data_IF_703942939806
#
_entry.id   IF_703942939806
#
_cell.length_a   1.000
_cell.length_b   1.000
_cell.length_c   1.000
_cell.angle_alpha   90.00
_cell.angle_beta   90.00
_cell.angle_gamma   90.00
#
_symmetry.space_group_name_H-M   'P 1'
#
loop_
_entity.id
_entity.type
_entity.pdbx_description
1 polymer ?
#
# COMPACT_ATOMS: atom_id res chain seq x y z
N UNK A 1 22.01 4.19 7.28
CA UNK A 1 21.37 5.10 7.16
C UNK A 1 20.26 5.47 8.04
N UNK A 2 19.90 6.74 8.42
CA UNK A 2 19.05 6.70 9.67
C UNK A 2 17.86 7.39 8.90
N UNK A 3 16.76 5.91 9.26
CA UNK A 3 15.22 6.42 9.19
C UNK A 3 14.78 7.48 8.88
N UNK A 4 13.90 8.22 8.13
CA UNK A 4 13.43 9.51 8.37
C UNK A 4 11.83 8.65 8.97
N UNK A 5 11.64 8.97 9.95
CA UNK A 5 10.04 9.25 10.94
C UNK A 5 9.28 9.77 10.40
N UNK A 6 8.51 9.70 9.75
CA UNK A 6 7.26 10.96 9.58
C UNK A 6 6.14 11.14 10.42
N UNK A 7 5.92 12.12 11.02
CA UNK A 7 4.31 12.46 11.58
C UNK A 7 3.38 12.80 11.23
N UNK A 8 1.88 12.26 11.50
CA UNK A 8 0.76 12.43 10.66
C UNK A 8 0.77 13.66 10.16
N UNK A 9 0.44 13.49 8.75
CA UNK A 9 0.33 14.55 7.78
C UNK A 9 1.70 15.63 7.68
N UNK A 10 2.85 15.16 7.65
CA UNK A 10 3.89 15.23 7.61
C UNK A 10 4.22 14.69 5.51
N UNK A 11 4.83 15.65 4.92
CA UNK A 11 5.30 15.31 3.60
C UNK A 11 6.71 14.76 3.77
N UNK A 12 7.37 14.27 2.63
CA UNK A 12 8.72 13.96 2.33
C UNK A 12 9.13 13.52 0.41
N UNK A 13 9.92 14.16 -0.16
CA UNK A 13 10.04 14.34 -1.38
C UNK A 13 10.95 12.64 -1.85
N UNK A 14 9.57 12.13 -2.68
CA UNK A 14 10.69 10.61 -2.78
C UNK A 14 11.82 10.46 -3.62
N UNK A 15 12.49 9.58 -3.45
CA UNK A 15 14.00 9.21 -4.11
C UNK A 15 13.29 8.99 -6.01
N UNK A 16 14.18 9.50 -7.01
CA UNK A 16 13.83 9.39 -8.07
C UNK A 16 13.93 7.97 -8.30
N UNK A 17 14.52 7.01 -8.03
CA UNK A 17 14.44 5.32 -8.11
C UNK A 17 13.20 4.78 -8.17
N UNK A 18 12.64 4.08 -9.45
CA UNK A 18 11.75 2.86 -9.68
C UNK A 18 12.16 2.33 -9.82
N UNK A 19 11.52 0.89 -9.63
CA UNK A 19 10.26 0.95 -8.79
C UNK A 19 10.39 1.84 -7.46
N UNK A 20 9.43 2.10 -6.92
CA UNK A 20 9.32 2.66 -4.96
C UNK A 20 8.41 1.43 -4.77
N UNK A 21 8.94 0.89 -3.64
CA UNK A 21 8.31 -0.29 -2.88
C UNK A 21 7.60 0.62 -1.68
N UNK A 22 6.67 0.20 -1.46
CA UNK A 22 6.10 0.42 -0.04
C UNK A 22 5.67 -0.66 0.48
N UNK A 23 5.96 -0.82 1.58
CA UNK A 23 6.09 -2.22 2.78
C UNK A 23 4.82 -1.64 3.63
N UNK A 24 3.46 -2.44 3.74
CA UNK A 24 2.86 -2.36 5.07
C UNK A 24 3.48 -3.49 5.69
N UNK A 25 3.24 -2.93 7.26
CA UNK A 25 3.80 -4.25 8.20
C UNK A 25 2.76 -3.91 9.21
N UNK A 26 2.24 -5.07 9.87
CA UNK A 26 1.15 -5.20 11.01
C UNK A 26 1.43 -5.90 11.86
N UNK A 27 1.88 -5.57 13.12
CA UNK A 27 2.43 -6.93 14.52
C UNK A 27 0.59 -6.49 15.02
N UNK A 28 0.37 -7.89 15.29
CA UNK A 28 -0.93 -8.00 15.83
C UNK A 28 -0.25 -8.78 17.37
N UNK A 29 0.76 -9.75 17.19
CA UNK A 29 0.72 -10.93 18.54
C UNK A 29 -0.20 -12.27 17.95
N UNK A 30 -1.29 -11.90 17.12
CA UNK A 30 -2.22 -12.75 17.15
C UNK A 30 -2.98 -13.31 15.09
N UNK A 31 -4.25 -12.67 15.23
CA UNK A 31 -4.60 -13.67 14.01
C UNK A 31 -4.88 -12.65 13.11
N UNK A 32 -4.27 -11.33 13.46
CA UNK A 32 -4.75 -10.13 12.55
C UNK A 32 -4.18 -10.30 11.09
N UNK A 33 -5.11 -10.28 10.12
CA UNK A 33 -4.30 -10.39 8.77
C UNK A 33 -4.93 -8.68 7.90
N UNK A 34 -4.15 -8.19 7.86
CA UNK A 34 -4.13 -7.48 6.76
C UNK A 34 -4.10 -7.58 5.31
N UNK A 35 -4.83 -6.66 4.12
CA UNK A 35 -4.87 -6.89 2.97
C UNK A 35 -4.56 -5.56 2.64
N UNK A 36 -3.35 -4.95 1.40
CA UNK A 36 -2.96 -3.90 0.85
C UNK A 36 -4.10 -3.33 -0.19
N UNK A 37 -4.56 -2.25 -0.21
CA UNK A 37 -5.05 -1.89 -1.68
C UNK A 37 -4.54 -0.59 -2.40
N UNK A 38 -4.55 -0.01 -3.49
CA UNK A 38 -4.18 1.29 -4.20
C UNK A 38 -5.25 1.82 -5.04
N UNK A 39 -5.23 3.02 -4.89
CA UNK A 39 -6.16 3.87 -5.76
C UNK A 39 -5.86 4.97 -6.25
N UNK A 40 -5.83 4.47 -7.61
CA UNK A 40 -4.72 5.57 -8.64
C UNK A 40 -6.13 6.82 -9.10
N UNK A 41 -5.93 8.14 -8.53
CA UNK A 41 -7.02 9.08 -8.88
C UNK A 41 -6.59 9.95 -9.99
N UNK A 42 -7.25 10.47 -10.19
CA UNK A 42 -7.07 11.74 -11.03
C UNK A 42 -7.67 12.99 -10.13
N UNK A 43 -7.22 14.34 -10.95
CA UNK A 43 -7.49 15.64 -9.70
C UNK A 43 -8.86 15.25 -9.16
N UNK A 44 -9.66 15.17 -9.67
CA UNK A 44 -11.09 14.70 -9.41
C UNK A 44 -11.28 14.39 -7.71
N UNK A 45 -10.33 13.22 -7.69
CA UNK A 45 -10.31 12.70 -6.19
C UNK A 45 -10.82 10.93 -6.39
N UNK A 46 -11.52 11.22 -7.86
CA UNK A 46 -11.76 9.58 -8.09
C UNK A 46 -11.08 8.70 -9.08
N UNK A 47 -10.84 7.41 -9.09
CA UNK A 47 -10.38 6.63 -9.98
C UNK A 47 -11.18 6.48 -11.48
N UNK A 48 -10.45 6.37 -12.05
CA UNK A 48 -11.68 7.01 -13.55
C UNK A 48 -11.99 5.41 -14.17
N UNK A 49 -11.71 4.31 -13.69
CA UNK A 49 -12.86 2.88 -13.80
C UNK A 49 -11.75 1.76 -12.98
N UNK A 50 -12.44 0.84 -12.43
CA UNK A 50 -12.53 -0.33 -11.69
C UNK A 50 -11.49 -0.69 -11.52
N UNK A 51 -10.06 -0.47 -12.99
CA UNK A 51 -9.43 -0.73 -13.42
C UNK A 51 -8.01 0.10 -12.38
N UNK A 52 -8.44 1.51 -12.07
CA UNK A 52 -7.50 2.09 -11.04
C UNK A 52 -7.41 1.61 -9.56
N UNK A 53 -8.31 0.37 -9.45
CA UNK A 53 -8.20 0.08 -7.81
C UNK A 53 -7.19 -1.26 -8.18
N UNK A 54 -6.17 -1.28 -6.96
CA UNK A 54 -5.49 -2.74 -7.46
C UNK A 54 -5.41 -3.26 -5.95
N UNK A 55 -5.87 -4.51 -6.04
CA UNK A 55 -6.10 -5.29 -4.63
C UNK A 55 -5.95 -6.75 -4.79
N UNK A 56 -6.25 -7.89 -4.03
CA UNK A 56 -5.90 -8.88 -4.15
C UNK A 56 -6.43 -10.04 -5.29
N UNK A 57 -7.60 -9.07 -5.63
CA UNK A 57 -8.15 -10.27 -7.09
C UNK A 57 -7.66 -9.28 -8.30
N UNK A 58 -7.13 -8.04 -8.07
CA UNK A 58 -6.37 -7.00 -9.50
C UNK A 58 -5.45 -6.56 -8.99
N UNK A 59 -3.96 -7.54 -8.74
CA UNK A 59 -3.21 -7.40 -8.41
C UNK A 59 -2.41 -6.76 -8.84
N UNK A 60 -2.34 -5.81 -10.15
CA UNK A 60 -1.97 -4.66 -11.13
C UNK A 60 -2.85 -4.02 -11.65
N UNK A 61 -2.27 -2.51 -11.70
CA UNK A 61 -2.89 -1.90 -12.89
C UNK A 61 -2.86 -2.24 -14.39
N UNK A 62 -3.84 -1.60 -15.33
CA UNK A 62 -4.16 -1.65 -16.38
C UNK A 62 -2.80 -1.32 -17.22
N UNK A 63 -2.20 0.04 -17.10
CA UNK A 63 -0.67 0.21 -17.57
C UNK A 63 0.40 -0.57 -16.67
N UNK A 64 -0.06 -1.48 -15.69
CA UNK A 64 1.55 -2.01 -15.15
C UNK A 64 2.25 -1.20 -14.46
N UNK A 65 1.72 0.24 -13.83
CA UNK A 65 2.91 1.61 -13.09
C UNK A 65 2.39 1.19 -12.00
N UNK A 66 1.38 -0.02 -11.42
CA UNK A 66 1.26 -0.30 -9.81
C UNK A 66 0.94 -1.86 -9.60
N UNK A 67 1.93 -2.37 -8.73
CA UNK A 67 1.53 -4.11 -8.50
C UNK A 67 1.91 -4.30 -7.05
N UNK A 68 0.73 -5.12 -6.71
CA UNK A 68 0.67 -5.80 -5.39
C UNK A 68 1.90 -6.76 -5.70
N UNK A 69 2.70 -7.27 -4.45
CA UNK A 69 3.70 -8.14 -5.00
C UNK A 69 3.01 -8.89 -3.81
N UNK A 70 3.98 -10.66 -4.26
CA UNK A 70 2.84 -11.73 -3.26
C UNK A 70 3.57 -11.30 -1.97
N UNK A 71 2.39 -11.30 -1.18
CA UNK A 71 2.39 -11.08 0.10
C UNK A 71 3.14 -12.00 0.82
N UNK A 72 4.60 -11.52 2.10
CA UNK A 72 5.36 -12.60 3.05
C UNK A 72 4.82 -13.69 3.76
N UNK A 73 4.78 -14.47 3.78
CA UNK A 73 4.49 -15.66 4.99
C UNK A 73 3.91 -15.08 6.19
N UNK A 74 3.32 -14.94 6.75
CA UNK A 74 2.69 -14.54 8.28
C UNK A 74 3.68 -15.47 9.42
N UNK A 75 4.72 -14.42 10.18
CA UNK A 75 5.59 -15.24 11.59
C UNK A 75 5.26 -14.30 12.33
N UNK A 76 4.78 -15.21 13.70
CA UNK A 76 4.18 -14.67 14.32
C UNK A 76 3.57 -13.96 14.81
N UNK A 77 2.48 -14.35 14.18
CA UNK A 77 1.49 -12.65 13.96
C UNK A 77 1.48 -11.24 13.55
N UNK A 78 2.67 -10.91 12.64
CA UNK A 78 3.59 -10.38 11.69
C UNK A 78 2.54 -10.25 9.81
N UNK A 79 1.83 -9.31 10.01
CA UNK A 79 1.95 -9.29 8.59
C UNK A 79 2.41 -8.37 7.56
N UNK A 80 2.90 -8.46 6.32
CA UNK A 80 3.47 -7.82 5.67
C UNK A 80 2.62 -7.97 4.31
N UNK A 81 2.60 -6.87 3.59
CA UNK A 81 2.17 -6.22 2.25
C UNK A 81 3.05 -5.94 1.65
N UNK A 82 3.36 -5.66 0.76
CA UNK A 82 4.36 -4.71 -0.47
C UNK A 82 3.76 -4.62 -1.59
N UNK A 83 3.89 -2.92 -2.00
CA UNK A 83 3.34 -2.99 -3.23
C UNK A 83 4.33 -2.02 -4.42
N UNK A 84 4.64 -2.35 -5.61
CA UNK A 84 5.67 -2.05 -6.30
C UNK A 84 4.77 -0.73 -7.00
N UNK A 85 5.45 0.64 -7.02
CA UNK A 85 5.10 1.40 -7.83
C UNK A 85 6.04 2.25 -9.04
N UNK A 86 5.85 2.17 -9.73
CA UNK A 86 6.64 2.79 -11.26
C UNK A 86 6.25 4.17 -11.86
N UNK A 87 6.47 5.44 -11.30
CA UNK A 87 6.60 6.35 -11.01
C UNK A 87 6.31 7.04 -12.50
N UNK A 88 7.10 7.10 -13.56
CA UNK A 88 7.68 6.56 -14.90
C UNK A 88 6.71 6.09 -15.79
N UNK A 89 5.64 5.49 -15.35
CA UNK A 89 4.96 5.04 -16.08
C UNK A 89 3.36 5.51 -15.80
N UNK A 90 3.48 5.77 -14.82
CA UNK A 90 2.13 6.55 -14.11
C UNK A 90 1.44 7.52 -15.42
N UNK A 91 0.01 7.00 -16.26
CA UNK A 91 -0.62 7.73 -16.94
C UNK A 91 -0.32 9.20 -16.24
N UNK A 92 -0.26 10.81 -17.36
CA UNK A 92 -0.25 11.86 -17.07
C UNK A 92 -1.59 12.17 -16.57
N UNK A 93 -2.96 11.62 -16.53
CA UNK A 93 -3.87 12.09 -15.73
C UNK A 93 -4.29 11.30 -14.75
N UNK A 94 -3.16 10.30 -14.16
CA UNK A 94 -3.54 10.05 -12.36
C UNK A 94 -2.39 11.28 -11.41
N UNK A 95 -3.13 11.90 -10.54
CA UNK A 95 -2.94 12.86 -9.85
C UNK A 95 -1.94 12.27 -8.91
N UNK A 96 -2.77 11.22 -8.00
CA UNK A 96 -2.58 10.79 -6.92
C UNK A 96 -2.82 9.13 -6.69
N UNK A 97 -1.58 8.38 -6.25
CA UNK A 97 -1.63 7.57 -5.78
C UNK A 97 -1.92 7.43 -4.45
N UNK A 98 -3.43 6.47 -3.72
CA UNK A 98 -3.93 6.33 -2.40
C UNK A 98 -3.70 5.17 -2.01
N UNK A 99 -2.39 4.53 -0.91
CA UNK A 99 -2.25 3.23 -0.71
C UNK A 99 -3.16 2.92 1.09
N UNK A 100 -4.19 1.78 1.43
CA UNK A 100 -4.34 1.90 2.15
C UNK A 100 -4.38 0.14 2.56
N UNK A 101 -4.65 -0.16 3.94
CA UNK A 101 -4.38 -1.38 4.80
C UNK A 101 -5.99 -1.41 4.96
N UNK A 102 -6.66 -2.66 4.98
CA UNK A 102 -7.77 -3.31 5.58
C UNK A 102 -7.39 -4.08 6.05
N UNK A 103 -8.86 -5.05 7.16
CA UNK A 103 -8.73 -6.10 8.00
C UNK A 103 -10.23 -6.74 6.90
N UNK A 104 -10.06 -7.98 6.63
CA UNK A 104 -11.53 -8.18 6.58
C UNK A 104 -11.73 -8.74 8.05
N UNK A 105 -14.04 -8.64 7.40
CA UNK A 105 -14.74 -8.95 8.86
C UNK A 105 -14.37 -10.37 9.79
N UNK A 106 -13.38 -11.43 8.75
CA UNK A 106 -13.49 -12.52 10.04
C UNK A 106 -12.14 -12.14 10.75
N UNK A 107 -11.50 -11.69 10.45
CA UNK A 107 -9.98 -11.02 11.40
C UNK A 107 -10.07 -10.28 12.80
N UNK A 108 -9.35 -10.13 13.09
CA UNK A 108 -9.39 -9.06 14.53
C UNK A 108 -9.51 -7.79 14.11
N UNK A 109 -10.13 -6.57 14.73
CA UNK A 109 -10.76 -5.23 14.37
C UNK A 109 -9.14 -4.74 14.48
N UNK A 110 -8.25 -3.85 13.48
CA UNK A 110 -7.39 -3.28 13.22
C UNK A 110 -6.80 -2.53 14.58
N UNK A 111 -7.77 -2.14 15.43
CA UNK A 111 -7.66 -1.56 16.75
C UNK A 111 -6.74 -2.63 17.58
N UNK A 112 -6.48 -3.79 17.24
CA UNK A 112 -5.87 -5.15 18.44
C UNK A 112 -4.26 -4.78 18.00
N UNK A 113 -3.67 -4.46 16.94
CA UNK A 113 -2.36 -4.46 16.41
C UNK A 113 -1.49 -3.77 17.48
N UNK A 114 -0.47 -3.90 17.43
CA UNK A 114 0.07 -3.52 18.70
C UNK A 114 1.40 -2.48 17.91
N UNK A 115 1.51 -2.65 16.91
CA UNK A 115 2.17 -1.88 15.67
C UNK A 115 2.24 -2.02 14.50
N UNK A 116 1.53 -0.61 13.57
CA UNK A 116 1.88 -0.74 12.31
C UNK A 116 2.76 0.31 11.62
N UNK A 117 3.41 -0.31 10.66
CA UNK A 117 4.48 1.05 10.09
C UNK A 117 4.04 0.75 8.36
N UNK A 118 3.99 1.58 8.02
CA UNK A 118 4.42 1.78 5.96
C UNK A 118 5.83 2.43 5.69
N UNK A 119 6.51 1.71 5.32
CA UNK A 119 7.64 2.11 5.12
C UNK A 119 8.18 2.32 3.40
N UNK A 120 8.82 3.46 2.85
CA UNK A 120 9.43 3.23 1.25
C UNK A 120 10.87 3.76 1.15
#
# INVERSE_FOLDING_TARGET
MSATVLTKGANFSLPSDSPIIVTIEVDSGGALTTDASVLLLEESGRVRSSSDFVFYNQPKSVDGSVQLLEREPEIAGVCRDAVAIRLDRLPAEIDRVVIGASVDDESEPFGTAEQSRMTV
#
